data_IF_310360735451
#
_entry.id   IF_310360735451
#
_cell.length_a   1.000
_cell.length_b   1.000
_cell.length_c   1.000
_cell.angle_alpha   90.00
_cell.angle_beta   90.00
_cell.angle_gamma   90.00
#
_symmetry.space_group_name_H-M   'P 1'
#
loop_
_entity.id
_entity.type
_entity.pdbx_description
1 polymer ?
#
# COMPACT_ATOMS: atom_id res chain seq x y z
N UNK A 1 9.73 16.05 18.43
CA UNK A 1 8.22 15.96 17.67
C UNK A 1 8.48 15.57 17.28
N UNK A 2 7.13 15.30 15.97
CA UNK A 2 6.85 14.56 15.03
C UNK A 2 7.43 15.38 13.75
N UNK A 3 7.57 16.42 13.91
CA UNK A 3 8.60 17.29 12.90
C UNK A 3 10.31 16.87 12.96
N UNK A 4 10.89 16.54 13.88
CA UNK A 4 12.29 15.86 14.25
C UNK A 4 12.76 14.93 13.59
N UNK A 5 11.91 13.93 13.74
CA UNK A 5 11.68 12.59 13.29
C UNK A 5 12.31 12.39 11.57
N UNK A 6 10.79 13.54 11.07
CA UNK A 6 10.92 13.72 9.58
C UNK A 6 12.07 14.30 9.18
N UNK A 7 12.51 15.33 9.81
CA UNK A 7 13.60 15.98 9.10
C UNK A 7 15.26 14.84 8.88
N UNK A 8 15.11 14.19 10.72
CA UNK A 8 16.11 13.42 10.91
C UNK A 8 15.98 11.80 9.32
N UNK A 9 15.03 11.99 9.09
CA UNK A 9 14.11 10.69 8.16
C UNK A 9 14.83 11.20 6.74
N UNK A 10 14.82 12.02 6.56
CA UNK A 10 15.00 13.38 5.07
C UNK A 10 16.35 13.47 5.00
N UNK A 11 17.51 13.40 6.11
CA UNK A 11 18.47 13.65 6.12
C UNK A 11 19.44 12.19 5.88
N UNK A 12 18.86 11.37 6.42
CA UNK A 12 19.18 9.71 6.50
C UNK A 12 19.30 9.26 4.81
N UNK A 13 18.23 9.81 4.66
CA UNK A 13 17.38 9.92 2.85
C UNK A 13 18.64 10.43 2.17
N UNK A 14 18.92 11.82 1.76
CA UNK A 14 19.81 12.68 1.78
C UNK A 14 21.46 11.86 1.87
N UNK A 15 21.65 11.36 2.99
CA UNK A 15 22.92 10.94 2.87
C UNK A 15 23.08 9.51 2.37
N UNK A 16 21.99 8.49 2.22
CA UNK A 16 21.59 7.47 1.76
C UNK A 16 22.22 7.56 0.07
N UNK A 17 21.31 8.96 -0.57
CA UNK A 17 21.03 8.86 -2.03
C UNK A 17 19.38 8.85 -2.23
N UNK A 18 18.93 9.66 -2.24
CA UNK A 18 16.98 9.23 -2.98
C UNK A 18 16.87 7.92 -3.55
N UNK A 19 17.64 8.05 -4.94
CA UNK A 19 17.47 6.92 -5.67
C UNK A 19 17.96 5.70 -5.11
N UNK A 20 18.94 5.53 -4.18
CA UNK A 20 19.48 4.33 -3.31
C UNK A 20 18.13 3.81 -2.29
N UNK A 21 17.40 5.10 -1.49
CA UNK A 21 16.68 4.39 -0.81
C UNK A 21 15.51 4.20 -1.84
N UNK A 22 14.85 5.16 -2.54
CA UNK A 22 13.82 4.70 -4.08
C UNK A 22 13.76 2.96 -4.15
N UNK A 23 15.14 2.74 -4.49
CA UNK A 23 15.73 1.38 -5.14
C UNK A 23 15.33 0.16 -3.72
N UNK A 24 15.73 0.32 -2.78
CA UNK A 24 15.60 -0.23 -1.37
C UNK A 24 14.54 -0.70 -1.38
N UNK A 25 13.76 0.51 -1.39
CA UNK A 25 11.93 0.56 -1.17
C UNK A 25 11.04 -0.12 -2.17
N UNK A 26 11.43 -0.41 -3.19
CA UNK A 26 10.91 -1.24 -3.84
C UNK A 26 11.45 -2.88 -4.54
N UNK A 27 12.64 -2.60 -4.38
CA UNK A 27 13.15 -4.20 -3.50
C UNK A 27 12.82 -5.06 -2.99
N UNK A 28 12.23 -4.50 -1.30
CA UNK A 28 11.51 -5.32 -0.57
C UNK A 28 10.39 -5.59 -0.88
N UNK A 29 9.69 -5.21 -1.42
CA UNK A 29 8.36 -4.94 -1.98
C UNK A 29 8.42 -6.15 -3.28
N UNK A 30 9.73 -5.92 -4.25
CA UNK A 30 9.30 -6.99 -5.25
C UNK A 30 9.77 -8.54 -4.83
N UNK A 31 10.30 -8.67 -3.58
CA UNK A 31 11.03 -9.74 -3.02
C UNK A 31 10.05 -10.53 -2.85
N UNK A 32 9.22 -10.12 -1.83
CA UNK A 32 8.05 -10.56 -0.64
C UNK A 32 6.81 -11.28 -2.13
N UNK A 33 6.53 -10.12 -3.15
CA UNK A 33 5.75 -10.78 -4.65
C UNK A 33 6.36 -11.98 -5.25
N UNK A 34 7.66 -12.17 -5.32
CA UNK A 34 8.52 -13.23 -5.75
C UNK A 34 8.28 -14.46 -5.36
N UNK A 35 8.33 -14.27 -3.84
CA UNK A 35 8.40 -15.47 -2.88
C UNK A 35 6.96 -15.89 -3.48
N UNK A 36 5.99 -15.19 -3.75
CA UNK A 36 4.44 -15.74 -3.98
C UNK A 36 4.01 -16.54 -5.08
N UNK A 37 5.30 -16.17 -5.65
CA UNK A 37 5.25 -16.72 -7.21
C UNK A 37 4.62 -15.57 -8.17
N UNK A 38 4.49 -14.56 -7.77
CA UNK A 38 3.48 -13.51 -8.70
C UNK A 38 4.95 -13.03 -9.64
N UNK A 39 5.11 -13.17 -10.84
CA UNK A 39 5.75 -12.26 -11.87
C UNK A 39 5.31 -10.88 -11.96
N UNK A 40 7.05 -9.96 -11.82
CA UNK A 40 6.98 -8.41 -12.12
C UNK A 40 6.91 -8.00 -13.47
N UNK A 41 5.98 -7.53 -14.14
CA UNK A 41 6.82 -7.00 -15.67
C UNK A 41 7.38 -5.60 -15.49
N UNK A 42 6.74 -4.99 -14.95
CA UNK A 42 7.36 -3.44 -14.50
C UNK A 42 6.79 -2.84 -13.14
N UNK A 43 8.15 -2.03 -12.65
CA UNK A 43 7.99 -1.68 -11.47
C UNK A 43 8.65 -0.65 -11.24
N UNK A 44 8.22 0.83 -10.66
CA UNK A 44 9.06 2.22 -10.60
C UNK A 44 8.15 2.85 -8.96
N UNK A 45 8.80 3.61 -8.17
CA UNK A 45 9.08 4.43 -7.07
C UNK A 45 9.23 5.77 -7.19
N UNK A 46 8.81 6.67 -6.53
CA UNK A 46 9.40 8.14 -6.05
C UNK A 46 8.83 8.83 -5.01
N UNK A 47 10.04 9.21 -4.22
CA UNK A 47 10.07 10.20 -2.87
C UNK A 47 9.90 11.61 -3.70
N UNK A 48 8.81 11.81 -3.23
CA UNK A 48 8.42 13.25 -2.86
C UNK A 48 8.48 14.32 -1.92
N UNK A 49 8.73 15.13 -2.14
CA UNK A 49 8.63 16.31 -0.49
C UNK A 49 10.05 16.34 -0.06
N UNK A 50 10.93 15.95 -0.56
CA UNK A 50 12.48 16.22 -0.23
C UNK A 50 13.14 17.24 0.69
N UNK A 51 12.40 18.42 -0.35
CA UNK A 51 12.92 19.78 -0.25
C UNK A 51 11.86 20.29 0.65
N UNK A 52 10.84 20.48 0.89
CA UNK A 52 9.32 20.70 1.27
C UNK A 52 10.00 20.44 2.94
N UNK A 53 9.59 21.43 3.65
CA UNK A 53 9.20 21.21 5.07
C UNK A 53 7.43 20.34 5.39
N UNK A 54 6.95 19.74 5.49
CA UNK A 54 5.85 18.85 5.90
C UNK A 54 6.12 16.67 5.57
N UNK A 55 5.02 16.61 5.14
CA UNK A 55 5.31 15.03 5.13
C UNK A 55 6.57 13.94 3.54
N UNK A 56 6.74 13.22 3.77
CA UNK A 56 7.64 12.98 2.57
C UNK A 56 6.25 11.63 2.04
N UNK A 57 5.92 11.64 0.67
CA UNK A 57 5.42 11.16 -0.17
C UNK A 57 5.95 9.94 -0.85
N UNK A 58 5.52 8.61 -0.55
CA UNK A 58 6.19 7.62 -2.00
C UNK A 58 4.95 7.01 -2.42
N UNK A 59 5.41 7.06 -3.96
CA UNK A 59 4.46 6.68 -4.90
C UNK A 59 5.31 5.49 -4.88
N UNK A 60 4.64 4.13 -5.25
CA UNK A 60 5.21 3.14 -5.89
C UNK A 60 4.10 2.27 -6.55
N UNK A 61 4.55 1.84 -7.81
CA UNK A 61 3.73 1.26 -9.12
C UNK A 61 4.38 -0.10 -9.44
N UNK A 62 3.34 -0.86 -9.72
CA UNK A 62 3.89 -2.59 -9.81
C UNK A 62 2.82 -3.25 -11.05
N UNK A 63 3.53 -3.48 -12.01
CA UNK A 63 2.51 -4.13 -12.95
C UNK A 63 2.96 -5.78 -13.34
N UNK A 64 1.75 -6.37 -12.32
CA UNK A 64 2.10 -7.95 -12.06
C UNK A 64 1.46 -8.99 -12.71
N UNK A 65 1.82 -10.22 -13.04
CA UNK A 65 0.96 -11.35 -13.55
C UNK A 65 1.17 -12.59 -12.48
N UNK A 66 0.33 -13.48 -12.99
CA UNK A 66 -0.59 -14.59 -11.86
C UNK A 66 -0.58 -13.80 -10.30
N UNK A 67 -0.98 -12.40 -10.28
CA UNK A 67 -1.47 -11.64 -9.25
C UNK A 67 -2.08 -12.79 -8.25
N UNK A 68 -3.26 -13.27 -8.64
CA UNK A 68 -4.30 -14.03 -8.11
C UNK A 68 -3.95 -15.73 -8.21
N UNK A 69 -4.52 -16.48 -7.41
CA UNK A 69 -4.29 -17.57 -7.66
C UNK A 69 -5.16 -18.35 -7.92
N UNK A 70 -5.31 -19.48 -8.18
CA UNK A 70 -6.53 -20.37 -8.92
C UNK A 70 -6.46 -21.38 -7.72
N UNK A 71 -7.99 -21.69 -7.12
CA UNK A 71 -8.10 -22.48 -6.15
C UNK A 71 -9.29 -23.19 -7.12
N UNK A 72 -9.59 -24.26 -6.91
CA UNK A 72 -10.83 -25.25 -7.25
C UNK A 72 -11.87 -24.33 -8.75
N UNK A 73 -11.14 -23.71 -9.82
CA UNK A 73 -11.81 -22.83 -10.76
C UNK A 73 -12.16 -21.75 -10.46
N UNK A 74 -12.12 -21.05 -9.64
CA UNK A 74 -11.87 -19.62 -9.13
C UNK A 74 -10.79 -19.24 -8.60
N UNK A 75 -10.29 -17.76 -9.22
CA UNK A 75 -9.19 -17.16 -9.12
C UNK A 75 -9.49 -16.11 -7.63
N UNK A 76 -8.66 -16.42 -6.96
CA UNK A 76 -8.80 -15.73 -5.50
C UNK A 76 -7.50 -14.40 -5.11
N UNK A 77 -7.89 -13.42 -4.24
CA UNK A 77 -7.01 -12.62 -4.10
C UNK A 77 -7.42 -12.68 -2.70
N UNK A 78 -6.40 -12.35 -2.10
CA UNK A 78 -6.05 -12.13 -0.31
C UNK A 78 -5.71 -10.50 -0.45
N UNK A 79 -7.01 -10.11 0.00
CA UNK A 79 -6.67 -8.49 0.27
C UNK A 79 -5.95 -8.49 1.88
N UNK A 80 -5.05 -7.67 2.15
CA UNK A 80 -4.61 -6.87 3.61
C UNK A 80 -4.95 -5.49 3.85
N UNK A 81 -6.05 -5.49 4.31
CA UNK A 81 -6.88 -4.43 4.43
C UNK A 81 -6.21 -3.06 5.68
N UNK A 82 -5.20 -3.92 6.30
CA UNK A 82 -4.47 -3.21 7.47
C UNK A 82 -3.30 -1.80 6.40
N UNK A 83 -3.28 -2.45 5.19
CA UNK A 83 -2.08 -1.64 4.00
C UNK A 83 -0.31 -1.67 5.15
N UNK A 84 -0.50 -1.89 5.81
CA UNK A 84 0.77 -1.64 6.38
C UNK A 84 0.76 -3.01 7.63
N UNK A 85 2.49 -3.19 8.03
CA UNK A 85 3.02 -3.78 8.77
C UNK A 85 2.50 -3.44 10.13
N UNK A 86 1.55 -4.60 11.10
CA UNK A 86 1.30 -3.60 12.04
C UNK A 86 2.11 -3.78 13.37
N UNK A 87 3.58 -4.18 13.18
CA UNK A 87 4.61 -4.35 14.05
C UNK A 87 5.33 -3.32 13.79
N UNK A 88 5.04 -2.06 12.43
CA UNK A 88 5.78 -1.18 12.58
C UNK A 88 5.16 0.31 13.30
N UNK A 89 3.83 -0.26 13.64
CA UNK A 89 3.03 0.58 14.99
C UNK A 89 3.47 0.65 16.39
N UNK A 90 4.23 -0.57 16.73
CA UNK A 90 4.80 -0.28 18.18
C UNK A 90 3.28 -0.72 18.98
N UNK A 91 3.98 0.04 20.58
CA UNK A 91 2.59 0.20 21.45
C UNK A 91 1.84 1.33 20.80
N UNK A 92 2.51 1.77 20.42
CA UNK A 92 1.75 3.56 19.07
C UNK A 92 2.34 3.80 18.33
N UNK A 93 1.66 4.18 17.62
CA UNK A 93 2.09 4.91 16.46
C UNK A 93 2.75 6.29 16.79
N UNK A 94 4.04 6.28 16.07
CA UNK A 94 5.12 6.95 16.76
C UNK A 94 4.77 8.96 15.34
N UNK A 95 4.21 8.48 14.50
CA UNK A 95 3.66 9.15 12.86
C UNK A 95 2.83 9.35 12.95
N UNK A 96 2.05 10.21 12.44
CA UNK A 96 0.96 10.19 11.70
C UNK A 96 1.21 9.21 10.57
N UNK A 97 0.10 8.44 9.79
CA UNK A 97 0.25 7.44 8.70
C UNK A 97 -0.89 8.01 8.23
N UNK A 98 -0.99 8.23 6.75
CA UNK A 98 -2.30 8.56 5.48
C UNK A 98 -1.48 7.34 4.17
N UNK A 99 -2.36 6.42 4.31
CA UNK A 99 -2.00 5.38 2.71
C UNK A 99 -3.25 5.27 2.17
N UNK A 100 -3.06 5.22 0.57
CA UNK A 100 -3.35 5.22 0.25
C UNK A 100 -2.93 3.66 -1.29
N UNK A 101 -3.68 2.95 -1.29
CA UNK A 101 -3.33 1.91 -2.32
C UNK A 101 -5.03 1.41 -2.97
N UNK A 102 -4.49 1.45 -4.18
CA UNK A 102 -5.03 1.20 -6.13
C UNK A 102 -4.82 -0.21 -6.47
N UNK A 103 -5.25 -1.07 -6.75
CA UNK A 103 -5.38 -2.35 -7.74
C UNK A 103 -6.08 -2.24 -8.14
N UNK A 104 -5.80 -2.49 -9.37
CA UNK A 104 -6.91 -2.65 -11.01
C UNK A 104 -6.58 -4.04 -11.49
N UNK A 105 -8.06 -4.69 -11.11
CA UNK A 105 -7.80 -5.76 -11.70
C UNK A 105 -8.07 -6.14 -13.38
N UNK A 106 -7.51 -6.37 -14.08
CA UNK A 106 -7.94 -6.50 -15.96
C UNK A 106 -8.21 -7.44 -15.77
N UNK A 107 -9.22 -8.19 -16.08
CA UNK A 107 -9.70 -9.84 -16.42
C UNK A 107 -10.03 -9.68 -18.11
N UNK A 108 -9.68 -11.17 -18.74
CA UNK A 108 -10.10 -11.65 -19.58
C UNK A 108 -11.51 -11.18 -20.50
N UNK A 109 -12.05 -10.99 -21.44
CA UNK A 109 -12.69 -10.54 -21.65
C UNK A 109 -14.41 -11.48 -21.29
N UNK A 110 -13.84 -13.00 -21.67
CA UNK A 110 -14.48 -14.28 -21.24
C UNK A 110 -14.62 -14.79 -19.40
N UNK A 111 -13.81 -13.75 -18.56
CA UNK A 111 -14.08 -14.16 -17.32
C UNK A 111 -15.77 -13.29 -16.96
N UNK A 112 -16.10 -14.18 -15.69
CA UNK A 112 -16.88 -14.13 -15.24
C UNK A 112 -16.75 -13.59 -13.59
N UNK A 113 -16.98 -12.14 -13.01
CA UNK A 113 -17.02 -11.93 -12.47
C UNK A 113 -17.71 -12.52 -11.34
N UNK A 114 -17.73 -13.15 -9.92
CA UNK A 114 -18.56 -14.01 -8.83
C UNK A 114 -18.39 -13.48 -7.91
N UNK A 115 -17.74 -12.45 -7.63
CA UNK A 115 -17.62 -12.01 -5.89
C UNK A 115 -16.81 -10.47 -6.45
N UNK A 116 -16.67 -9.47 -5.47
CA UNK A 116 -15.75 -8.79 -5.15
C UNK A 116 -16.69 -8.24 -3.73
N UNK A 117 -15.24 -7.74 -2.79
CA UNK A 117 -15.39 -6.51 -1.96
C UNK A 117 -16.26 -5.99 -1.64
N UNK A 118 -17.24 -5.86 -0.70
CA UNK A 118 -18.12 -4.62 -0.51
C UNK A 118 -17.23 -3.27 -0.27
N UNK A 119 -17.86 -2.50 -0.13
CA UNK A 119 -17.67 -0.75 0.15
C UNK A 119 -17.85 -0.78 1.42
N UNK A 120 -16.79 -0.69 2.15
CA UNK A 120 -16.98 0.23 3.69
C UNK A 120 -16.08 1.21 4.03
N UNK A 121 -16.51 1.68 5.05
CA UNK A 121 -15.97 3.03 5.82
C UNK A 121 -16.08 2.53 7.52
N UNK A 122 -15.01 2.72 8.07
CA UNK A 122 -14.81 2.40 9.46
C UNK A 122 -14.14 3.71 10.29
N UNK A 123 -14.36 4.93 11.19
CA UNK A 123 -13.78 5.05 11.92
C UNK A 123 -14.23 5.20 13.98
N UNK A 124 -12.68 5.06 13.98
CA UNK A 124 -12.35 4.82 15.32
C UNK A 124 -11.31 5.38 16.29
N UNK A 125 -11.79 5.89 16.89
CA UNK A 125 -11.00 6.92 18.39
C UNK A 125 -9.98 7.86 16.60
N UNK A 126 -10.79 8.60 16.10
CA UNK A 126 -10.10 9.40 14.98
C UNK A 126 -9.00 8.71 13.73
N UNK A 127 -9.01 7.31 13.63
CA UNK A 127 -8.27 6.36 13.19
C UNK A 127 -9.14 6.43 11.81
N UNK A 128 -8.98 6.05 10.28
CA UNK A 128 -10.01 6.05 9.30
C UNK A 128 -9.69 4.70 8.34
N UNK A 129 -10.30 3.62 7.83
CA UNK A 129 -10.39 3.52 7.17
C UNK A 129 -11.55 3.10 5.94
N UNK A 130 -11.44 3.10 4.87
CA UNK A 130 -12.00 2.98 3.82
C UNK A 130 -11.39 2.01 2.59
N UNK A 131 -12.76 1.46 1.96
CA UNK A 131 -11.85 0.45 0.89
C UNK A 131 -13.65 0.83 0.15
N UNK A 132 -13.20 1.11 -1.43
CA UNK A 132 -14.12 1.05 -2.11
C UNK A 132 -13.95 0.08 -3.41
N UNK A 133 -14.99 -0.55 -3.97
CA UNK A 133 -14.75 -1.31 -5.09
C UNK A 133 -15.38 -0.95 -6.21
N UNK A 134 -14.88 -0.69 -7.27
CA UNK A 134 -15.68 -0.30 -8.36
C UNK A 134 -15.67 -1.75 -9.35
N UNK A 135 -16.56 -1.71 -10.47
CA UNK A 135 -16.47 -2.87 -11.53
C UNK A 135 -17.04 -2.00 -12.73
N UNK A 136 -16.49 -1.78 -13.74
CA UNK A 136 -15.94 -1.39 -15.21
C UNK A 136 -16.54 -2.25 -16.26
N UNK A 137 -16.88 -3.15 -16.32
CA UNK A 137 -17.20 -3.92 -17.76
C UNK A 137 -16.10 -5.30 -17.19
N UNK A 138 -14.90 -5.73 -17.63
CA UNK A 138 -13.96 -6.55 -17.21
C UNK A 138 -12.92 -6.24 -16.09
N UNK A 139 -12.88 -4.99 -15.87
CA UNK A 139 -12.08 -4.41 -14.88
C UNK A 139 -12.58 -4.55 -13.90
N UNK A 140 -11.61 -4.67 -12.77
CA UNK A 140 -12.03 -4.59 -10.86
C UNK A 140 -11.36 -3.26 -10.21
N UNK A 141 -11.87 -2.40 -9.74
CA UNK A 141 -10.84 -1.51 -8.98
C UNK A 141 -11.33 -1.71 -7.98
N UNK A 142 -10.32 -1.93 -6.81
CA UNK A 142 -10.09 -1.97 -5.67
C UNK A 142 -9.09 -0.44 -4.98
N UNK A 143 -9.84 0.94 -4.08
CA UNK A 143 -8.71 1.33 -3.94
C UNK A 143 -9.42 1.33 -2.22
N UNK A 144 -8.20 1.54 -1.58
CA UNK A 144 -8.40 0.91 0.03
C UNK A 144 -6.97 2.49 0.58
N UNK A 145 -7.82 3.16 1.58
CA UNK A 145 -7.36 4.39 2.21
C UNK A 145 -7.92 3.94 4.15
N UNK A 146 -6.31 4.26 4.44
CA UNK A 146 -5.69 4.14 5.79
C UNK A 146 -5.34 5.28 6.31
N UNK A 147 -5.67 6.13 7.59
CA UNK A 147 -5.56 7.31 8.12
C UNK A 147 -5.25 6.49 9.90
N UNK A 148 -4.25 7.00 9.96
CA UNK A 148 -3.59 6.34 11.61
C UNK A 148 -3.18 8.06 11.67
N UNK A 149 -3.82 8.34 12.76
CA UNK A 149 -3.32 9.39 13.87
C UNK A 149 -1.99 9.27 14.65
N UNK A 150 -1.14 10.13 14.81
CA UNK A 150 0.17 10.04 15.91
C UNK A 150 -0.64 9.43 17.38
N UNK A 151 0.43 8.74 17.92
CA UNK A 151 -0.07 8.05 19.15
C UNK A 151 -1.06 7.18 18.91
N UNK A 152 -1.92 6.84 18.00
CA UNK A 152 -2.79 5.73 18.37
C UNK A 152 -2.87 5.06 18.93
N UNK A 153 -3.42 4.17 19.75
CA UNK A 153 -2.56 2.53 20.53
C UNK A 153 -2.94 1.78 19.55
N UNK A 154 -1.82 0.61 19.74
CA UNK A 154 -1.97 -0.70 19.09
C UNK A 154 -3.58 -1.61 19.13
N UNK A 155 -3.97 -1.24 20.17
CA UNK A 155 -5.50 -2.03 19.98
C UNK A 155 -6.94 -1.27 19.03
N UNK A 156 -6.81 -0.05 18.60
CA UNK A 156 -7.26 0.80 17.68
C UNK A 156 -7.23 0.72 16.85
#
# INVERSE_FOLDING_TARGET
EPKDQIELMKLQINLLGVQNVTNMLLQNYLQGMIMQGIQVEDANATILGMEKEGPLTIEANYVLKNFTKMVNGTYEYSFDPTLLNPSQLGYRAQNEINQSLKIEFILPPTATIVEVPKNMSKEINGNKYALITTVEKNKIVITANVFVRYGAPFED
#
